data_IF_892841602024
#
_entry.id   IF_892841602024
#
_cell.length_a   1.000
_cell.length_b   1.000
_cell.length_c   1.000
_cell.angle_alpha   90.00
_cell.angle_beta   90.00
_cell.angle_gamma   90.00
#
_symmetry.space_group_name_H-M   'P 1'
#
loop_
_entity.id
_entity.type
_entity.pdbx_description
1 polymer ?
#
# COMPACT_ATOMS: atom_id res chain seq x y z
N UNK A 1 1.48 -14.41 -47.42
CA UNK A 1 1.25 -12.89 -46.63
C UNK A 1 0.58 -12.11 -46.29
N UNK A 2 0.94 -11.74 -44.81
CA UNK A 2 -0.28 -10.95 -44.61
C UNK A 2 -0.64 -11.11 -43.21
N UNK A 3 0.37 -10.08 -42.41
CA UNK A 3 0.07 -9.78 -40.83
C UNK A 3 -1.62 -8.94 -40.77
N UNK A 4 -2.42 -10.10 -40.26
CA UNK A 4 -3.86 -8.87 -40.15
C UNK A 4 -3.37 -7.23 -39.71
N UNK A 5 -4.56 -6.75 -40.38
CA UNK A 5 -4.36 -5.20 -40.01
C UNK A 5 -4.62 -5.05 -38.97
N UNK A 6 -5.19 -5.93 -37.81
CA UNK A 6 -5.77 -5.81 -36.49
C UNK A 6 -4.12 -6.00 -35.58
N UNK A 7 -3.34 -6.91 -36.30
CA UNK A 7 -2.21 -7.27 -35.27
C UNK A 7 -1.39 -6.42 -36.00
N UNK A 8 -1.07 -5.61 -37.01
CA UNK A 8 -0.06 -4.41 -37.44
C UNK A 8 -0.56 -2.82 -36.34
N UNK A 9 -1.91 -2.85 -36.60
CA UNK A 9 -2.38 -2.07 -35.28
C UNK A 9 -2.22 -2.18 -33.90
N UNK A 10 -2.20 -3.12 -33.07
CA UNK A 10 -2.01 -3.98 -32.04
C UNK A 10 -0.80 -4.27 -31.97
N UNK A 11 0.55 -4.55 -32.83
CA UNK A 11 1.72 -4.17 -32.76
C UNK A 11 2.43 -3.01 -32.81
N UNK A 12 1.97 -1.45 -33.38
CA UNK A 12 2.22 -0.76 -32.75
C UNK A 12 1.45 0.25 -31.31
N UNK A 13 0.85 -0.09 -30.95
CA UNK A 13 0.46 -0.23 -29.66
C UNK A 13 1.80 -0.24 -28.63
N UNK A 14 2.45 1.13 -28.34
CA UNK A 14 3.66 0.93 -27.22
C UNK A 14 3.31 0.42 -26.19
N UNK A 15 4.03 -0.86 -25.81
CA UNK A 15 3.59 -1.64 -24.70
C UNK A 15 4.47 -0.29 -23.68
N UNK A 16 3.59 0.09 -22.65
CA UNK A 16 3.94 1.21 -21.90
C UNK A 16 4.46 0.71 -21.06
N UNK A 17 5.66 1.51 -20.28
CA UNK A 17 6.76 1.13 -18.72
C UNK A 17 6.42 0.47 -18.09
N UNK A 18 4.64 0.81 -17.66
CA UNK A 18 3.93 -0.15 -16.70
C UNK A 18 3.52 -1.50 -16.63
N UNK A 19 3.38 -1.95 -18.07
CA UNK A 19 2.83 -3.00 -18.60
C UNK A 19 4.13 -4.24 -18.66
N UNK A 20 5.18 -3.97 -18.82
CA UNK A 20 6.36 -4.16 -18.92
C UNK A 20 6.55 -4.72 -17.51
N UNK A 21 6.86 -3.59 -16.76
CA UNK A 21 6.84 -4.06 -15.22
C UNK A 21 5.74 -4.66 -14.28
N UNK A 22 4.59 -5.37 -14.84
CA UNK A 22 3.47 -5.86 -14.37
C UNK A 22 3.74 -7.05 -14.90
N UNK A 23 4.36 -7.42 -16.49
CA UNK A 23 5.18 -8.59 -16.64
C UNK A 23 6.17 -9.19 -15.74
N UNK A 24 7.00 -8.40 -15.75
CA UNK A 24 8.31 -8.76 -14.81
C UNK A 24 8.10 -9.33 -13.71
N UNK A 25 6.78 -8.87 -12.69
CA UNK A 25 6.39 -8.99 -11.74
C UNK A 25 5.54 -10.28 -11.81
N UNK A 26 4.63 -10.60 -12.45
CA UNK A 26 4.46 -11.94 -13.32
C UNK A 26 5.00 -13.16 -12.86
N UNK A 27 5.97 -12.87 -13.98
CA UNK A 27 7.44 -13.99 -14.68
C UNK A 27 7.89 -14.13 -13.34
N UNK A 28 8.51 -13.33 -11.65
CA UNK A 28 9.31 -13.69 -10.47
C UNK A 28 8.22 -14.40 -9.91
N UNK A 29 7.00 -13.89 -9.89
CA UNK A 29 5.86 -14.64 -8.75
C UNK A 29 5.65 -15.98 -9.03
N UNK A 30 5.71 -16.36 -10.68
CA UNK A 30 5.51 -17.25 -11.13
C UNK A 30 6.97 -18.44 -10.82
N UNK A 31 8.04 -18.01 -11.09
CA UNK A 31 9.43 -18.36 -10.44
C UNK A 31 9.56 -18.93 -9.06
N UNK A 32 9.31 -17.66 -8.51
CA UNK A 32 9.12 -18.36 -6.52
C UNK A 32 8.41 -19.21 -6.30
N UNK A 33 7.13 -19.52 -6.83
CA UNK A 33 5.99 -20.39 -6.73
C UNK A 33 6.46 -21.50 -7.36
N UNK A 34 7.51 -22.00 -8.32
CA UNK A 34 7.73 -23.06 -8.58
C UNK A 34 9.20 -23.65 -7.91
N UNK A 35 9.86 -22.79 -7.67
CA UNK A 35 10.98 -22.95 -6.48
C UNK A 35 10.82 -23.66 -5.34
N UNK A 36 9.11 -23.10 -4.98
CA UNK A 36 8.62 -23.59 -3.96
C UNK A 36 7.92 -25.20 -3.82
N UNK A 37 7.60 -25.62 -4.86
CA UNK A 37 7.09 -26.30 -5.25
C UNK A 37 8.13 -27.75 -5.18
N UNK A 38 8.88 -27.06 -5.64
CA UNK A 38 10.37 -27.70 -5.87
C UNK A 38 10.91 -28.14 -4.89
N UNK A 39 11.35 -27.54 -3.85
CA UNK A 39 12.08 -27.60 -2.35
C UNK A 39 10.42 -28.41 -1.76
N UNK A 40 9.08 -28.47 -1.98
CA UNK A 40 8.38 -29.29 -1.02
C UNK A 40 8.60 -30.47 -1.55
N UNK A 41 8.30 -30.65 -3.21
CA UNK A 41 8.27 -32.25 -3.29
C UNK A 41 9.95 -32.54 -3.54
N UNK A 42 10.63 -31.97 -3.50
CA UNK A 42 12.25 -32.53 -3.11
C UNK A 42 12.43 -32.97 -1.77
N UNK A 43 11.21 -32.17 -0.21
CA UNK A 43 11.27 -32.48 0.82
C UNK A 43 10.88 -33.86 1.28
N UNK A 44 9.27 -33.95 0.28
CA UNK A 44 8.52 -34.87 0.17
C UNK A 44 9.11 -36.24 -0.53
N UNK A 45 9.67 -36.21 -1.58
CA UNK A 45 10.70 -37.07 -2.21
C UNK A 45 11.67 -37.78 -1.10
N UNK A 46 12.35 -36.73 -0.24
CA UNK A 46 13.25 -37.27 0.40
C UNK A 46 12.84 -37.85 1.81
N UNK A 47 11.68 -37.00 2.65
CA UNK A 47 11.34 -37.63 3.69
C UNK A 47 10.47 -39.33 3.37
N UNK A 48 9.84 -39.32 1.97
CA UNK A 48 9.21 -40.74 1.25
C UNK A 48 10.51 -41.74 1.38
N UNK A 49 11.98 -41.30 0.76
CA UNK A 49 13.10 -42.22 0.72
C UNK A 49 13.60 -42.61 2.11
N UNK A 50 13.66 -41.24 3.27
CA UNK A 50 14.28 -42.06 4.49
C UNK A 50 12.85 -42.19 5.51
N UNK A 51 11.72 -43.38 4.56
CA UNK A 51 10.89 -43.77 5.54
C UNK A 51 10.95 -45.58 4.80
N UNK A 52 11.90 -45.48 4.47
CA UNK A 52 12.10 -46.90 3.79
C UNK A 52 13.75 -47.22 3.99
N UNK A 53 14.55 -46.63 4.76
CA UNK A 53 15.79 -47.11 5.04
C UNK A 53 16.06 -47.45 6.39
N UNK A 54 15.90 -48.64 7.14
CA UNK A 54 16.24 -48.67 8.70
C UNK A 54 17.25 -48.16 8.90
N UNK A 55 17.75 -48.12 10.12
CA UNK A 55 19.03 -47.81 11.17
C UNK A 55 20.22 -47.66 10.65
N UNK A 56 20.39 -46.43 11.68
CA UNK A 56 21.41 -45.96 11.95
C UNK A 56 22.75 -45.41 10.75
N UNK A 57 22.53 -44.07 10.06
CA UNK A 57 23.98 -43.42 10.99
C UNK A 57 23.81 -41.60 10.51
N UNK A 58 24.55 -41.01 11.73
CA UNK A 58 24.45 -39.37 11.71
C UNK A 58 25.44 -38.95 10.83
N UNK A 59 25.37 -39.14 9.39
CA UNK A 59 25.81 -38.26 8.70
C UNK A 59 25.04 -36.53 7.85
N UNK A 60 25.60 -36.12 9.00
CA UNK A 60 25.18 -34.67 8.45
C UNK A 60 26.36 -33.45 9.10
N UNK A 61 26.68 -32.29 9.35
CA UNK A 61 27.54 -31.17 10.14
C UNK A 61 26.07 -30.52 10.53
N UNK A 62 26.10 -31.39 11.84
CA UNK A 62 24.65 -30.70 12.80
C UNK A 62 25.22 -29.29 12.81
N UNK A 63 24.31 -28.67 12.59
CA UNK A 63 24.40 -27.19 12.93
C UNK A 63 24.71 -26.48 14.45
N UNK A 64 25.22 -25.20 14.98
CA UNK A 64 25.37 -24.74 16.28
C UNK A 64 23.62 -25.17 16.94
N UNK A 65 23.43 -24.61 15.79
CA UNK A 65 21.82 -24.82 16.71
C UNK A 65 21.17 -26.22 17.13
N UNK A 66 21.63 -27.16 16.21
CA UNK A 66 21.22 -28.33 16.30
C UNK A 66 21.49 -28.98 17.57
N UNK A 67 22.92 -28.64 18.05
CA UNK A 67 23.71 -28.81 19.06
C UNK A 67 22.97 -27.94 20.21
N UNK A 68 22.98 -27.03 20.11
CA UNK A 68 22.60 -26.74 21.59
C UNK A 68 21.32 -26.79 21.55
N UNK A 69 19.80 -26.94 20.65
CA UNK A 69 18.71 -27.53 20.74
C UNK A 69 18.86 -28.59 21.31
N UNK A 70 19.64 -28.94 21.38
CA UNK A 70 19.72 -30.87 21.74
C UNK A 70 20.21 -30.96 22.78
N UNK A 71 21.38 -30.29 23.48
CA UNK A 71 21.79 -29.81 24.85
C UNK A 71 20.88 -29.65 25.92
N UNK A 72 20.27 -28.21 25.00
CA UNK A 72 18.59 -27.77 26.05
C UNK A 72 17.70 -29.13 26.35
N UNK A 73 17.81 -29.76 25.51
CA UNK A 73 16.32 -31.17 25.30
C UNK A 73 16.80 -32.13 26.10
N UNK A 74 18.27 -32.79 26.38
CA UNK A 74 19.17 -33.85 26.99
C UNK A 74 19.36 -33.37 28.48
N UNK A 75 19.04 -32.03 28.82
CA UNK A 75 18.93 -31.28 30.27
C UNK A 75 19.79 -31.75 31.23
N UNK A 76 21.16 -31.45 30.43
CA UNK A 76 22.39 -31.14 31.07
C UNK A 76 23.04 -29.33 31.08
N UNK A 77 21.97 -29.04 31.75
CA UNK A 77 22.37 -27.34 32.09
C UNK A 77 22.75 -27.41 33.29
N UNK A 78 23.94 -27.53 33.90
CA UNK A 78 24.75 -27.25 35.19
C UNK A 78 23.96 -25.97 35.66
N UNK A 79 23.63 -25.93 36.33
CA UNK A 79 23.13 -24.50 36.92
C UNK A 79 24.13 -23.90 38.39
N UNK A 80 24.67 -22.52 36.84
CA UNK A 80 25.65 -21.88 37.85
C UNK A 80 25.15 -20.39 37.72
N UNK A 81 23.99 -19.29 37.93
CA UNK A 81 24.75 -18.21 39.04
C UNK A 81 24.70 -17.39 38.30
N UNK A 82 24.51 -15.80 38.81
CA UNK A 82 24.58 -14.32 38.77
C UNK A 82 23.82 -13.91 37.32
N UNK A 83 22.96 -13.01 38.11
CA UNK A 83 22.51 -11.69 38.08
C UNK A 83 23.10 -10.40 36.69
N UNK A 84 22.00 -10.11 35.85
CA UNK A 84 21.79 -9.14 35.28
C UNK A 84 20.53 -8.58 35.66
N UNK A 85 20.32 -7.50 37.02
CA UNK A 85 19.38 -6.43 37.43
C UNK A 85 20.40 -5.58 36.61
N UNK A 86 20.07 -4.44 35.77
CA UNK A 86 20.20 -3.16 35.53
C UNK A 86 19.42 -2.07 34.32
N UNK A 87 18.51 -1.57 34.13
CA UNK A 87 18.31 -0.73 33.36
C UNK A 87 16.80 0.01 33.53
N UNK A 88 17.06 0.52 34.87
CA UNK A 88 16.12 1.98 35.04
C UNK A 88 16.86 3.20 34.85
N UNK A 89 16.07 4.07 34.19
CA UNK A 89 16.35 5.42 34.14
C UNK A 89 16.10 5.66 32.61
N UNK A 90 15.05 5.86 31.95
CA UNK A 90 14.69 7.03 31.41
C UNK A 90 13.20 8.02 31.07
N UNK A 91 13.22 8.72 31.37
CA UNK A 91 12.15 9.83 30.82
C UNK A 91 10.81 10.66 31.85
N UNK A 92 11.08 10.93 32.81
CA UNK A 92 10.14 12.38 32.88
C UNK A 92 10.07 12.80 31.94
N UNK A 93 9.02 13.10 30.89
CA UNK A 93 7.99 14.73 30.49
C UNK A 93 7.05 14.42 30.75
N UNK A 94 6.38 16.08 31.29
CA UNK A 94 5.19 16.31 31.61
C UNK A 94 4.85 16.68 30.25
N UNK A 95 3.40 16.35 30.01
CA UNK A 95 2.31 17.96 29.41
C UNK A 95 1.37 17.25 29.58
N UNK A 96 0.40 18.41 30.10
CA UNK A 96 -1.22 18.83 30.89
C UNK A 96 -1.71 18.95 29.50
N UNK A 97 -2.72 18.20 29.88
CA UNK A 97 -4.15 19.19 29.30
C UNK A 97 -5.37 18.07 29.74
N UNK A 98 -5.86 18.42 31.16
CA UNK A 98 -7.23 18.83 31.23
C UNK A 98 -8.52 18.03 30.51
N UNK A 99 -9.05 16.92 30.66
CA UNK A 99 -10.46 16.81 30.80
C UNK A 99 -10.73 15.53 31.19
N UNK A 100 -11.46 15.28 32.25
CA UNK A 100 -11.97 14.58 33.02
C UNK A 100 -11.81 13.84 34.11
N UNK A 101 -12.32 15.20 35.24
CA UNK A 101 -13.25 14.70 36.48
C UNK A 101 -15.09 14.19 36.62
N UNK A 102 -14.87 12.79 36.95
CA UNK A 102 -15.95 12.38 37.44
C UNK A 102 -16.24 10.91 37.08
N UNK A 103 -15.09 10.00 38.39
CA UNK A 103 -15.27 9.40 38.64
C UNK A 103 -14.67 8.94 40.05
N UNK A 104 -14.62 9.44 40.69
CA UNK A 104 -14.09 9.18 42.39
C UNK A 104 -14.80 8.24 43.15
N UNK A 105 -15.06 6.99 43.34
CA UNK A 105 -15.21 6.25 44.23
C UNK A 105 -14.96 5.42 43.97
N UNK A 106 -14.10 4.76 45.03
CA UNK A 106 -13.61 3.63 45.66
C UNK A 106 -12.68 2.97 45.08
N UNK A 107 -11.23 2.34 45.67
CA UNK A 107 -10.39 1.53 46.18
C UNK A 107 -9.66 0.91 45.26
N UNK A 108 -8.59 1.07 45.84
CA UNK A 108 -7.06 0.11 45.22
C UNK A 108 -6.92 0.62 43.66
N UNK A 109 -5.88 1.38 43.73
CA UNK A 109 -5.16 1.80 42.38
C UNK A 109 -4.58 0.20 41.22
N UNK A 110 -5.13 -0.93 41.77
CA UNK A 110 -4.64 -1.94 40.52
C UNK A 110 -4.30 -1.32 39.67
N UNK A 111 -3.14 -1.21 39.42
CA UNK A 111 -2.10 -0.96 38.23
C UNK A 111 -3.21 -1.43 36.77
N UNK A 112 -3.89 -0.78 36.58
CA UNK A 112 -4.72 -1.62 35.21
C UNK A 112 -3.99 -2.53 34.05
N UNK A 113 -4.00 -3.27 33.96
CA UNK A 113 -2.95 -4.11 33.07
C UNK A 113 -3.19 -3.67 31.77
N UNK A 114 -1.77 -2.92 31.37
CA UNK A 114 -2.38 -2.02 29.72
C UNK A 114 -2.91 -2.89 28.93
N UNK A 115 -3.76 -2.39 28.21
CA UNK A 115 -4.88 -3.13 27.50
C UNK A 115 -4.31 -3.98 26.20
N UNK A 116 -4.32 -5.26 26.16
CA UNK A 116 -3.16 -6.21 25.43
C UNK A 116 -3.29 -5.30 24.07
N UNK A 117 -4.51 -4.76 23.63
CA UNK A 117 -4.64 -4.35 21.92
C UNK A 117 -4.39 -3.15 22.50
N UNK A 118 -4.01 -2.01 23.06
CA UNK A 118 -3.76 -0.89 23.21
C UNK A 118 -2.82 -0.28 21.70
N UNK A 119 -1.81 -0.98 22.04
CA UNK A 119 -0.36 -0.75 20.67
C UNK A 119 -0.90 -1.15 18.99
N UNK A 120 -2.37 -2.18 19.28
CA UNK A 120 -2.93 -2.73 17.90
C UNK A 120 -3.79 -1.56 17.47
N UNK A 121 -4.80 -1.31 18.59
CA UNK A 121 -5.89 -0.04 18.44
C UNK A 121 -5.27 1.25 18.27
N UNK A 122 -3.96 1.69 18.55
CA UNK A 122 -3.15 2.77 17.80
C UNK A 122 -2.61 2.69 16.47
N UNK A 123 -2.05 1.24 16.36
CA UNK A 123 -1.50 1.17 14.90
C UNK A 123 -2.42 1.09 13.88
N UNK A 124 -3.90 0.78 14.48
CA UNK A 124 -4.96 0.52 13.07
C UNK A 124 -5.43 1.84 13.17
N UNK A 125 -5.45 2.80 13.84
CA UNK A 125 -6.09 3.79 14.03
C UNK A 125 -5.12 5.00 12.99
N UNK A 126 -3.58 4.83 12.78
CA UNK A 126 -3.02 5.33 11.99
C UNK A 126 -2.77 4.86 10.95
N UNK A 127 -3.03 3.14 10.10
CA UNK A 127 -3.07 2.80 9.08
C UNK A 127 -4.22 3.30 8.50
N UNK A 128 -5.38 3.41 9.17
CA UNK A 128 -6.81 3.66 8.82
C UNK A 128 -6.66 5.44 7.90
N UNK A 129 -6.19 6.20 9.15
CA UNK A 129 -6.07 7.58 8.58
C UNK A 129 -4.95 7.61 7.83
N UNK A 130 -3.92 6.81 7.10
CA UNK A 130 -3.11 6.84 6.43
C UNK A 130 -3.49 6.44 4.62
N UNK A 131 -4.49 5.28 4.71
CA UNK A 131 -5.23 4.79 3.75
C UNK A 131 -6.29 5.57 3.05
N UNK A 132 -6.96 7.03 4.38
CA UNK A 132 -7.65 8.04 3.77
C UNK A 132 -7.22 9.07 2.97
N UNK A 133 -5.84 9.61 3.10
CA UNK A 133 -4.52 10.76 2.76
C UNK A 133 -4.22 9.96 1.54
N UNK A 134 -3.95 8.68 1.34
CA UNK A 134 -3.63 8.09 0.28
C UNK A 134 -4.96 8.19 -0.95
N UNK A 135 -5.79 7.92 -0.55
CA UNK A 135 -7.41 7.86 -1.18
C UNK A 135 -7.54 9.80 -1.43
N UNK A 136 -7.40 10.14 -0.85
CA UNK A 136 -7.69 11.78 -0.99
C UNK A 136 -6.79 12.21 -1.62
N UNK A 137 -5.24 11.95 -1.76
CA UNK A 137 -4.47 12.64 -2.85
C UNK A 137 -4.34 11.89 -4.36
N UNK A 138 -4.87 10.57 -4.81
CA UNK A 138 -5.40 10.02 -5.48
C UNK A 138 -6.53 10.47 -6.11
N UNK A 139 -7.65 10.96 -5.24
CA UNK A 139 -9.02 11.61 -6.08
C UNK A 139 -8.88 12.81 -6.23
N UNK A 140 -7.24 13.87 -5.59
CA UNK A 140 -7.27 14.96 -6.10
C UNK A 140 -6.42 15.15 -7.15
N UNK A 141 -5.34 13.99 -7.31
CA UNK A 141 -4.74 14.05 -8.35
C UNK A 141 -5.84 13.70 -9.89
N UNK A 142 -6.86 12.61 -9.97
CA UNK A 142 -7.86 12.75 -10.92
C UNK A 142 -8.75 14.16 -11.29
N UNK A 143 -8.94 14.43 -9.89
CA UNK A 143 -9.18 16.01 -10.45
C UNK A 143 -8.67 16.86 -11.17
N UNK A 144 -7.70 17.35 -10.73
CA UNK A 144 -6.48 18.33 -11.03
C UNK A 144 -6.49 17.87 -13.01
N UNK A 145 -6.44 15.84 -13.23
CA UNK A 145 -6.15 15.70 -14.82
C UNK A 145 -7.43 16.16 -15.46
N UNK A 146 -8.64 15.86 -14.89
CA UNK A 146 -10.15 16.11 -15.03
C UNK A 146 -10.01 17.93 -15.63
N UNK A 147 -9.96 18.39 -14.63
CA UNK A 147 -9.61 19.79 -14.75
C UNK A 147 -8.77 20.46 -16.01
N UNK A 148 -7.96 19.79 -16.24
CA UNK A 148 -6.74 20.18 -17.33
C UNK A 148 -7.35 19.71 -18.23
N UNK A 149 -7.93 18.22 -18.31
CA UNK A 149 -8.86 17.79 -19.87
C UNK A 149 -10.19 18.62 -20.37
N UNK A 150 -10.57 19.02 -18.71
CA UNK A 150 -11.54 20.05 -19.61
C UNK A 150 -11.77 21.39 -20.02
N UNK A 151 -10.28 21.71 -19.43
CA UNK A 151 -9.20 22.97 -19.58
C UNK A 151 -9.19 23.15 -21.49
N UNK A 152 -8.48 21.97 -22.05
CA UNK A 152 -7.91 21.13 -23.43
C UNK A 152 -9.24 21.26 -24.26
N UNK A 153 -10.54 20.62 -23.45
CA UNK A 153 -11.65 20.53 -24.48
C UNK A 153 -12.15 21.59 -24.68
N UNK A 154 -12.80 22.48 -23.83
CA UNK A 154 -12.89 23.79 -23.68
C UNK A 154 -12.47 24.69 -24.77
N UNK A 155 -10.73 24.94 -24.52
CA UNK A 155 -10.17 25.36 -25.51
C UNK A 155 -10.02 25.14 -26.68
N UNK A 156 -10.19 23.81 -27.25
CA UNK A 156 -10.51 23.00 -28.62
C UNK A 156 -11.74 23.68 -29.34
N UNK A 157 -13.03 23.34 -28.49
CA UNK A 157 -14.19 24.20 -28.71
C UNK A 157 -14.07 25.45 -29.51
N UNK A 158 -13.46 26.30 -28.20
CA UNK A 158 -13.64 27.69 -28.74
C UNK A 158 -12.46 28.03 -29.98
N UNK A 159 -11.38 27.02 -30.20
CA UNK A 159 -10.79 27.09 -31.92
C UNK A 159 -11.28 27.14 -33.09
N UNK A 160 -11.97 25.79 -32.22
CA UNK A 160 -13.30 25.09 -33.75
C UNK A 160 -14.64 26.33 -34.21
N UNK A 161 -14.50 27.15 -32.93
CA UNK A 161 -15.74 28.52 -33.23
C UNK A 161 -14.97 29.56 -33.71
N UNK A 162 -13.59 29.30 -34.24
CA UNK A 162 -12.66 30.51 -35.00
C UNK A 162 -12.72 30.85 -36.44
N UNK A 163 -12.27 31.54 -36.92
CA UNK A 163 -12.34 31.30 -38.56
C UNK A 163 -10.84 31.23 -38.48
N UNK A 164 -10.45 31.12 -39.88
CA UNK A 164 -8.94 30.30 -40.11
C UNK A 164 -7.88 31.26 -39.90
N UNK A 165 -8.21 32.45 -39.74
CA UNK A 165 -7.63 33.56 -39.22
C UNK A 165 -7.50 33.92 -37.84
N UNK A 166 -8.51 33.03 -37.21
CA UNK A 166 -8.66 32.81 -35.69
C UNK A 166 -9.33 33.86 -34.89
N UNK A 167 -10.01 34.59 -35.85
CA UNK A 167 -11.14 35.98 -35.39
C UNK A 167 -12.39 35.12 -35.01
N UNK A 168 -13.21 35.86 -33.79
CA UNK A 168 -14.28 35.01 -33.29
C UNK A 168 -15.25 34.92 -34.54
N UNK A 169 -16.03 34.07 -34.91
CA UNK A 169 -17.03 33.53 -35.89
C UNK A 169 -17.97 34.78 -35.03
N UNK A 170 -18.76 35.64 -36.11
CA UNK A 170 -19.57 36.74 -36.02
C UNK A 170 -20.82 36.40 -35.48
N UNK A 171 -21.44 35.12 -35.69
CA UNK A 171 -23.08 34.71 -35.09
C UNK A 171 -22.62 34.42 -33.38
N UNK A 172 -21.10 33.65 -33.91
CA UNK A 172 -21.21 33.04 -31.85
C UNK A 172 -21.17 34.49 -31.67
N UNK A 173 -20.23 35.28 -32.05
CA UNK A 173 -20.04 36.82 -31.12
C UNK A 173 -20.94 37.58 -30.29
N UNK A 174 -22.03 37.44 -31.62
CA UNK A 174 -23.44 38.37 -31.19
C UNK A 174 -23.96 37.65 -30.36
N UNK A 175 -24.17 36.57 -30.68
CA UNK A 175 -25.22 35.48 -29.66
C UNK A 175 -24.67 35.52 -27.90
N UNK A 176 -23.24 35.67 -27.85
CA UNK A 176 -22.55 35.62 -26.79
C UNK A 176 -22.87 37.15 -25.78
N UNK A 177 -22.79 38.43 -26.81
CA UNK A 177 -23.78 39.37 -26.37
C UNK A 177 -25.04 40.02 -26.33
N UNK A 178 -25.32 39.28 -26.91
CA UNK A 178 -26.80 39.12 -26.62
C UNK A 178 -27.13 38.53 -25.34
N UNK A 179 -26.34 37.33 -24.82
CA UNK A 179 -27.26 36.36 -24.14
C UNK A 179 -26.19 37.08 -22.50
N UNK A 180 -24.80 37.91 -22.83
CA UNK A 180 -24.52 38.83 -21.79
C UNK A 180 -25.50 40.10 -21.13
N UNK A 181 -26.06 40.43 -22.24
CA UNK A 181 -27.04 41.92 -22.25
C UNK A 181 -28.26 41.68 -21.65
N UNK A 182 -28.72 40.60 -21.68
CA UNK A 182 -29.93 39.75 -21.25
C UNK A 182 -29.84 39.36 -20.06
N UNK A 183 -28.66 38.69 -19.48
CA UNK A 183 -28.09 38.09 -18.24
C UNK A 183 -28.10 39.34 -17.04
N UNK A 184 -27.74 40.49 -17.46
CA UNK A 184 -27.38 41.98 -17.17
C UNK A 184 -28.51 42.65 -16.35
N UNK A 185 -29.43 42.60 -17.74
CA UNK A 185 -30.79 43.04 -17.70
C UNK A 185 -31.81 42.14 -16.25
N UNK A 186 -31.50 40.62 -16.44
CA UNK A 186 -32.08 40.26 -15.45
C UNK A 186 -31.68 40.14 -14.12
N UNK A 187 -30.14 40.67 -13.96
CA UNK A 187 -29.57 40.84 -12.41
C UNK A 187 -30.19 42.33 -12.29
N UNK A 188 -30.58 43.09 -13.20
CA UNK A 188 -30.62 44.42 -12.65
C UNK A 188 -32.49 44.53 -11.77
N UNK A 189 -33.01 43.25 -12.57
CA UNK A 189 -34.35 43.39 -12.28
C UNK A 189 -34.99 42.51 -11.08
N UNK A 190 -33.56 42.23 -10.41
CA UNK A 190 -33.81 41.17 -9.22
C UNK A 190 -33.37 42.21 -8.32
#
# INVERSE_FOLDING_TARGET
SGLSIERFIKGKAQKSKSDAKSKKKVIIRKALRRREYEKVKKREGSAAAASGAGEGDACGPRSFYDKFFSELKNGNVDVDAEEVRCCSEVSSLEETHEQKQQQERGERRHVAKPDPFFKAKKKAAVAKQEKQRVREEKQKQQAAADKKLTQRKKRHVKLSQRTATGQPVVRNHIGDILSRLQAERKSENK
#
